data_IF_005673225659
#
_entry.id   IF_005673225659
#
_cell.length_a   1.000
_cell.length_b   1.000
_cell.length_c   1.000
_cell.angle_alpha   90.00
_cell.angle_beta   90.00
_cell.angle_gamma   90.00
#
_symmetry.space_group_name_H-M   'P 1'
#
loop_
_entity.id
_entity.type
_entity.pdbx_description
1 polymer ?
#
# COMPACT_ATOMS: atom_id res chain seq x y z
N UNK A 1 3.39 1.18 14.71
CA UNK A 1 3.33 2.04 12.90
C UNK A 1 2.69 0.62 12.09
N UNK A 2 1.42 0.91 11.27
CA UNK A 2 2.03 0.51 10.13
C UNK A 2 2.96 0.11 9.05
N UNK A 3 3.54 -0.34 8.53
CA UNK A 3 4.68 -0.58 7.48
C UNK A 3 4.23 -2.10 6.44
N UNK A 4 4.65 -1.88 5.17
CA UNK A 4 4.25 -2.76 4.44
C UNK A 4 5.64 -2.52 3.79
N UNK A 5 5.98 -3.86 2.77
CA UNK A 5 6.89 -3.69 1.64
C UNK A 5 6.07 -4.17 0.29
N UNK A 6 6.14 -3.30 -0.49
CA UNK A 6 5.33 -4.03 -1.93
C UNK A 6 6.04 -4.56 -2.63
N UNK A 7 5.76 -5.90 -3.07
CA UNK A 7 6.02 -6.94 -3.40
C UNK A 7 5.81 -7.14 -5.40
N UNK A 8 4.26 -6.43 -5.00
CA UNK A 8 3.13 -7.18 -6.26
C UNK A 8 2.37 -6.06 -6.75
N UNK A 9 2.47 -5.11 -8.00
CA UNK A 9 1.45 -3.80 -8.30
C UNK A 9 1.13 -4.33 -9.92
N UNK A 10 0.18 -4.08 -9.68
CA UNK A 10 -1.11 -3.81 -10.56
C UNK A 10 -1.57 -2.68 -11.36
N UNK A 11 -2.00 -2.42 -12.32
CA UNK A 11 -2.64 -1.25 -12.55
C UNK A 11 -3.86 -1.21 -12.60
N UNK A 12 -4.99 -0.87 -11.57
CA UNK A 12 -6.30 -1.31 -12.09
C UNK A 12 -7.01 -0.43 -13.20
N UNK A 13 -6.72 0.74 -12.82
CA UNK A 13 -7.49 2.07 -13.55
C UNK A 13 -6.25 3.27 -13.92
N UNK A 14 -6.81 4.18 -14.55
CA UNK A 14 -5.51 5.16 -14.58
C UNK A 14 -5.54 5.88 -13.67
N UNK A 15 -6.11 5.96 -12.60
CA UNK A 15 -6.30 6.62 -11.50
C UNK A 15 -5.88 5.99 -10.27
N UNK A 16 -5.72 4.53 -10.45
CA UNK A 16 -5.84 3.70 -9.36
C UNK A 16 -4.75 2.32 -9.38
N UNK A 17 -3.97 2.54 -8.37
CA UNK A 17 -2.70 0.94 -8.24
C UNK A 17 -2.97 -0.23 -7.49
N UNK A 18 -3.44 -1.18 -7.70
CA UNK A 18 -3.23 -2.13 -6.25
C UNK A 18 -1.49 -2.49 -6.12
N UNK A 19 -1.43 -2.06 -4.70
CA UNK A 19 0.26 -2.99 -4.44
C UNK A 19 -0.38 -4.02 -3.31
N UNK A 20 0.66 -4.87 -3.10
CA UNK A 20 0.58 -5.86 -2.18
C UNK A 20 1.75 -6.33 -1.73
N UNK A 21 2.12 -7.01 -0.49
CA UNK A 21 2.84 -7.26 0.01
C UNK A 21 2.76 -7.53 1.82
N UNK A 22 4.21 -8.03 2.28
CA UNK A 22 3.82 -8.51 3.64
C UNK A 22 4.25 -7.25 5.22
N UNK A 23 3.27 -7.06 5.39
CA UNK A 23 2.75 -6.08 6.40
C UNK A 23 3.16 -6.44 8.01
N UNK A 24 3.28 -5.20 8.98
CA UNK A 24 3.08 -5.68 10.31
C UNK A 24 2.19 -4.26 10.71
N UNK A 25 1.85 -4.55 11.74
CA UNK A 25 1.27 -3.53 12.55
C UNK A 25 -0.39 -3.31 11.40
N UNK A 26 -0.70 -4.46 11.43
CA UNK A 26 -1.64 -3.96 10.58
C UNK A 26 -2.93 -3.19 10.89
N UNK A 27 -3.51 -3.29 12.11
CA UNK A 27 -4.70 -2.37 13.03
C UNK A 27 -3.72 -0.93 12.94
N UNK A 28 -2.93 -0.61 12.67
CA UNK A 28 -2.21 0.67 12.68
C UNK A 28 -2.63 1.71 11.06
N UNK A 29 -2.87 0.83 10.44
CA UNK A 29 -3.05 1.32 9.09
C UNK A 29 -4.22 2.75 9.20
N UNK A 30 -3.53 3.67 7.96
CA UNK A 30 -3.81 4.92 8.05
C UNK A 30 -4.20 5.04 6.41
N UNK A 31 -5.38 6.07 5.97
CA UNK A 31 -5.64 6.16 4.55
C UNK A 31 -4.28 6.91 4.05
N UNK A 32 -3.23 7.38 4.71
CA UNK A 32 -2.09 8.64 4.05
C UNK A 32 -0.66 7.26 4.47
N UNK A 33 -0.13 6.98 3.42
CA UNK A 33 1.31 6.09 3.61
C UNK A 33 2.44 7.02 3.18
N UNK A 34 3.67 7.07 3.50
CA UNK A 34 5.17 7.70 3.45
C UNK A 34 5.71 6.61 3.14
N UNK A 35 6.55 7.12 1.45
CA UNK A 35 7.58 5.62 1.57
C UNK A 35 9.03 6.68 2.29
N UNK A 36 10.16 5.91 1.61
CA UNK A 36 11.55 6.91 2.72
C UNK A 36 12.06 7.99 1.53
N UNK A 37 11.64 8.38 0.77
CA UNK A 37 11.91 9.20 -0.24
C UNK A 37 11.18 10.97 0.30
N UNK A 38 9.79 10.16 1.70
CA UNK A 38 8.98 11.39 1.58
C UNK A 38 7.81 11.65 0.61
N UNK A 39 7.88 10.79 -0.06
CA UNK A 39 6.16 10.91 -1.39
C UNK A 39 4.93 10.06 -0.33
N UNK A 40 3.71 10.95 -0.49
CA UNK A 40 2.79 10.52 0.20
C UNK A 40 2.19 10.16 -0.62
N UNK A 41 1.48 8.79 -0.32
CA UNK A 41 0.43 8.42 -1.17
C UNK A 41 -1.19 8.21 -0.34
N UNK A 42 -2.15 8.07 -1.19
CA UNK A 42 -3.39 8.02 -0.47
C UNK A 42 -3.49 7.10 -0.99
N UNK A 43 -4.25 6.15 0.34
CA UNK A 43 -4.81 4.76 -0.03
C UNK A 43 -5.71 4.51 0.75
N UNK A 44 -6.25 2.92 0.45
CA UNK A 44 -7.36 2.68 1.00
C UNK A 44 -7.37 1.17 1.34
N UNK A 45 -7.65 0.39 2.25
CA UNK A 45 -8.03 -0.74 2.00
C UNK A 45 -9.17 -1.56 1.68
N UNK A 46 -9.26 -1.96 0.52
CA UNK A 46 -10.51 -2.53 -0.43
C UNK A 46 -10.73 -3.55 0.55
N UNK A 47 -12.17 -3.89 0.62
CA UNK A 47 -13.05 -4.99 1.10
C UNK A 47 -12.35 -5.82 2.39
N UNK A 48 -11.42 -5.28 3.13
CA UNK A 48 -11.19 -5.26 4.72
C UNK A 48 -10.95 -7.11 4.57
N UNK A 49 -11.63 -7.91 4.58
CA UNK A 49 -11.34 -9.17 5.47
C UNK A 49 -11.51 -10.65 4.25
N UNK A 50 -12.05 -10.01 2.63
CA UNK A 50 -12.26 -10.67 2.07
C UNK A 50 -11.03 -11.55 0.81
N UNK A 51 -10.20 -10.40 1.30
CA UNK A 51 -8.40 -10.12 0.17
C UNK A 51 -7.89 -10.37 0.65
N UNK A 52 -8.09 -11.47 2.55
CA UNK A 52 -6.81 -11.63 2.98
C UNK A 52 -5.98 -12.86 2.38
N UNK A 53 -5.55 -12.59 1.45
CA UNK A 53 -4.30 -14.10 1.11
C UNK A 53 -3.78 -14.75 2.24
N UNK A 54 -3.19 -14.32 2.83
CA UNK A 54 -2.33 -14.88 4.18
C UNK A 54 -2.28 -13.78 4.69
N UNK A 55 -1.71 -14.15 6.31
CA UNK A 55 -1.80 -13.20 7.49
C UNK A 55 -1.13 -12.05 7.39
N UNK A 56 -0.09 -13.06 7.05
CA UNK A 56 1.08 -11.94 6.68
C UNK A 56 1.36 -10.99 5.52
N UNK A 57 0.07 -10.82 4.51
CA UNK A 57 0.67 -10.02 3.28
C UNK A 57 -0.92 -8.86 3.33
N UNK A 58 -1.01 -7.65 3.01
CA UNK A 58 -1.82 -7.00 2.65
C UNK A 58 -2.05 -6.69 1.66
N UNK A 59 -3.35 -6.13 0.72
CA UNK A 59 -3.62 -5.44 -0.26
C UNK A 59 -4.06 -3.65 -0.24
N UNK A 60 -3.93 -3.17 -0.67
CA UNK A 60 -3.90 -2.05 -0.78
C UNK A 60 -4.35 -1.30 -2.18
N UNK A 61 -5.54 -0.23 -2.27
CA UNK A 61 -5.46 0.88 -3.54
C UNK A 61 -4.68 2.14 -3.03
N UNK A 62 -3.88 2.21 -3.89
CA UNK A 62 -3.18 3.58 -3.99
C UNK A 62 -3.95 4.52 -5.21
N UNK A 63 -4.02 5.93 -4.96
CA UNK A 63 -4.57 6.56 -5.99
C UNK A 63 -3.58 7.64 -6.46
N UNK A 64 -3.49 7.49 -7.51
CA UNK A 64 -2.93 8.49 -8.61
C UNK A 64 -2.31 7.45 -9.53
N UNK A 65 -1.16 8.51 -10.41
CA UNK A 65 -0.73 8.01 -11.15
C UNK A 65 1.13 7.51 -11.43
N UNK A 66 0.99 6.55 -10.94
CA UNK A 66 2.71 5.88 -10.91
C UNK A 66 2.80 4.84 -11.63
N UNK A 67 4.67 4.95 -11.78
CA UNK A 67 4.91 4.03 -12.39
C UNK A 67 5.36 2.52 -11.78
N UNK A 68 4.42 1.00 -12.04
CA UNK A 68 4.39 0.59 -11.03
C UNK A 68 5.80 -0.33 -10.99
N UNK A 69 7.22 -0.12 -12.01
CA UNK A 69 8.34 -0.36 -11.71
C UNK A 69 8.53 0.11 -10.51
N UNK A 70 8.59 1.74 -10.05
CA UNK A 70 9.18 1.86 -9.09
C UNK A 70 8.50 1.78 -7.65
N UNK A 71 7.50 1.62 -7.65
CA UNK A 71 6.72 0.92 -6.33
C UNK A 71 7.08 -0.62 -5.65
N UNK A 72 7.56 -1.16 -6.49
CA UNK A 72 8.12 -2.28 -6.23
C UNK A 72 8.80 -2.03 -5.62
N UNK A 73 9.39 -2.76 -4.09
CA UNK A 73 10.31 -2.65 -3.62
C UNK A 73 10.37 -1.47 -1.99
N UNK A 74 9.65 -0.77 -2.55
CA UNK A 74 9.34 0.57 -1.57
C UNK A 74 8.47 -0.30 -0.35
N UNK A 75 8.77 0.55 0.64
CA UNK A 75 8.81 0.29 1.79
C UNK A 75 7.48 1.83 2.43
N UNK A 76 6.10 1.40 2.80
CA UNK A 76 5.31 2.20 2.98
C UNK A 76 4.90 2.57 4.40
N UNK A 77 4.78 3.49 4.80
CA UNK A 77 4.74 3.38 6.54
C UNK A 77 3.51 4.39 6.44
N UNK A 78 2.91 4.77 7.65
CA UNK A 78 1.28 5.30 7.95
C UNK A 78 2.26 6.65 8.55
N UNK A 79 1.41 7.35 7.69
CA UNK A 79 1.93 8.61 7.82
C UNK A 79 1.03 9.62 8.91
N UNK A 80 1.43 9.96 9.74
CA UNK A 80 1.07 10.60 10.72
C UNK A 80 1.64 12.20 10.76
N UNK A 81 0.43 12.73 10.47
CA UNK A 81 0.65 14.66 10.75
C UNK A 81 0.07 15.12 12.51
#
# INVERSE_FOLDING_TARGET
>A
MFQMTVTDVLKVHNNLISVAGPCINRRDFTNRLVDDDGNIYEAHMPFDKLLVIDDSKIMLGIFGKYDTEALKGCVLKAYQT
#
